data_IF_330510196427
#
_entry.id   IF_330510196427
#
_cell.length_a   1.000
_cell.length_b   1.000
_cell.length_c   1.000
_cell.angle_alpha   90.00
_cell.angle_beta   90.00
_cell.angle_gamma   90.00
#
_symmetry.space_group_name_H-M   'P 1'
#
loop_
_entity.id
_entity.type
_entity.pdbx_description
1 polymer ?
#
# COMPACT_ATOMS: atom_id res chain seq x y z
N UNK A 1 -29.05 -19.22 -46.68
CA UNK A 1 -28.44 -18.84 -45.67
C UNK A 1 -27.83 -17.78 -45.39
N UNK A 2 -28.43 -16.36 -45.06
CA UNK A 2 -27.85 -15.09 -44.64
C UNK A 2 -27.15 -14.99 -43.75
N UNK A 3 -25.56 -15.04 -43.41
CA UNK A 3 -24.80 -14.65 -41.95
C UNK A 3 -25.49 -12.74 -41.76
N UNK A 4 -25.86 -13.13 -40.35
CA UNK A 4 -26.29 -11.59 -39.76
C UNK A 4 -24.68 -11.30 -39.39
N UNK A 5 -24.17 -10.47 -39.86
CA UNK A 5 -22.97 -9.63 -39.35
C UNK A 5 -22.95 -9.02 -38.32
N UNK A 6 -23.76 -8.18 -38.62
CA UNK A 6 -24.46 -7.51 -36.83
C UNK A 6 -23.55 -8.68 -35.52
N UNK A 7 -24.08 -9.99 -35.51
CA UNK A 7 -23.67 -10.66 -34.32
C UNK A 7 -22.30 -10.89 -34.14
N UNK A 8 -21.81 -10.71 -35.07
CA UNK A 8 -19.85 -10.79 -35.22
C UNK A 8 -19.34 -10.25 -34.04
N UNK A 9 -18.75 -10.77 -33.02
CA UNK A 9 -17.41 -10.08 -32.44
C UNK A 9 -16.01 -10.03 -33.01
N UNK A 10 -16.33 -8.90 -33.25
CA UNK A 10 -14.55 -8.50 -34.25
C UNK A 10 -13.82 -8.49 -33.09
N UNK A 11 -12.28 -8.79 -33.50
CA UNK A 11 -11.27 -8.77 -32.84
C UNK A 11 -10.86 -7.28 -32.12
N UNK A 12 -11.23 -6.32 -32.55
CA UNK A 12 -11.21 -5.06 -32.31
C UNK A 12 -12.43 -5.04 -30.82
N UNK A 13 -13.08 -5.87 -30.29
CA UNK A 13 -14.19 -5.75 -29.40
C UNK A 13 -13.03 -6.59 -28.43
N UNK A 14 -12.91 -7.66 -28.69
CA UNK A 14 -11.89 -8.95 -27.69
C UNK A 14 -11.21 -8.09 -27.50
N UNK A 15 -10.34 -7.26 -28.62
CA UNK A 15 -9.11 -6.53 -27.99
C UNK A 15 -9.60 -5.35 -26.83
N UNK A 16 -10.37 -4.64 -27.17
CA UNK A 16 -11.07 -3.44 -26.43
C UNK A 16 -11.44 -4.18 -24.53
N UNK A 17 -12.54 -5.23 -25.16
CA UNK A 17 -13.08 -5.62 -23.32
C UNK A 17 -11.73 -6.61 -22.68
N UNK A 18 -10.47 -7.37 -23.60
CA UNK A 18 -9.67 -7.53 -22.58
C UNK A 18 -8.78 -6.38 -22.06
N UNK A 19 -8.66 -4.93 -22.99
CA UNK A 19 -8.03 -3.92 -22.36
C UNK A 19 -8.26 -3.08 -21.26
N UNK A 20 -10.18 -2.98 -21.05
CA UNK A 20 -10.74 -2.63 -19.96
C UNK A 20 -10.89 -3.66 -18.68
N UNK A 21 -11.13 -4.98 -18.95
CA UNK A 21 -10.61 -5.90 -17.84
C UNK A 21 -8.78 -5.91 -17.39
N UNK A 22 -8.00 -5.47 -18.02
CA UNK A 22 -6.77 -5.11 -17.12
C UNK A 22 -6.47 -3.72 -16.96
N UNK A 23 -7.46 -2.38 -17.32
CA UNK A 23 -7.51 -1.38 -16.71
C UNK A 23 -7.98 -1.74 -15.23
N UNK A 24 -9.49 -2.32 -15.03
CA UNK A 24 -9.98 -2.61 -13.84
C UNK A 24 -8.79 -3.18 -12.75
N UNK A 25 -8.22 -4.44 -13.00
CA UNK A 25 -7.36 -4.97 -12.62
C UNK A 25 -6.39 -4.33 -11.69
N UNK A 26 -5.26 -3.35 -12.71
CA UNK A 26 -4.86 -2.87 -12.53
C UNK A 26 -4.82 -1.38 -11.27
N UNK A 27 -6.37 -0.93 -11.26
CA UNK A 27 -7.45 0.23 -10.68
C UNK A 27 -6.86 -0.60 -9.00
N UNK A 28 -7.43 -1.81 -9.10
CA UNK A 28 -7.66 -2.43 -7.99
C UNK A 28 -6.64 -3.12 -7.12
N UNK A 29 -5.99 -2.97 -8.05
CA UNK A 29 -4.46 -3.47 -7.60
C UNK A 29 -3.74 -2.15 -6.72
N UNK A 30 -3.79 -1.44 -7.39
CA UNK A 30 -3.76 0.79 -7.34
C UNK A 30 -4.00 0.88 -6.06
N UNK A 31 -5.00 0.52 -5.66
CA UNK A 31 -6.32 1.00 -4.67
C UNK A 31 -5.74 0.40 -3.43
N UNK A 32 -5.53 -0.95 -3.76
CA UNK A 32 -5.29 -2.11 -2.38
C UNK A 32 -4.03 -1.78 -1.45
N UNK A 33 -2.93 -1.57 -2.59
CA UNK A 33 -1.56 -1.18 -2.32
C UNK A 33 -1.66 0.35 -1.67
N UNK A 34 -2.59 1.10 -2.11
CA UNK A 34 -3.25 2.56 -1.43
C UNK A 34 -3.21 2.16 0.34
N UNK A 35 -4.52 1.46 0.32
CA UNK A 35 -5.63 1.42 1.24
C UNK A 35 -4.26 0.45 2.62
N UNK A 36 -3.51 -0.45 2.02
CA UNK A 36 -2.20 -1.24 2.83
C UNK A 36 -1.37 -0.01 3.48
N UNK A 37 -0.72 1.07 2.62
CA UNK A 37 0.05 2.44 2.50
C UNK A 37 -0.47 3.16 3.86
N UNK A 38 -2.24 3.49 3.59
CA UNK A 38 -2.74 4.23 4.63
C UNK A 38 -2.74 3.88 5.84
N UNK A 39 -3.09 2.47 5.92
CA UNK A 39 -2.98 1.59 7.13
C UNK A 39 -1.47 1.30 7.82
N UNK A 40 -0.67 1.47 7.30
CA UNK A 40 0.32 0.96 7.73
C UNK A 40 1.06 2.65 8.49
N UNK A 41 0.87 3.74 7.70
CA UNK A 41 1.45 5.06 8.09
C UNK A 41 0.60 5.18 9.36
N UNK A 42 -1.11 5.04 9.75
CA UNK A 42 -1.74 5.54 10.61
C UNK A 42 -1.28 4.62 11.58
N UNK A 43 -1.65 3.56 11.55
CA UNK A 43 -0.30 2.79 12.97
C UNK A 43 0.65 2.98 13.02
N UNK A 44 1.52 3.34 12.08
CA UNK A 44 3.09 3.55 12.71
C UNK A 44 2.89 4.92 13.35
N UNK A 45 2.15 5.59 12.69
CA UNK A 45 2.48 7.22 13.55
C UNK A 45 1.93 7.65 14.68
N UNK A 46 0.55 6.88 14.97
CA UNK A 46 0.01 6.39 16.45
C UNK A 46 0.83 5.93 17.30
N UNK A 47 1.65 5.03 17.09
CA UNK A 47 2.72 4.45 17.55
C UNK A 47 3.94 5.93 18.09
N UNK A 48 4.26 6.15 17.32
CA UNK A 48 5.47 7.24 17.39
C UNK A 48 4.82 8.64 18.32
N UNK A 49 3.48 9.17 17.56
CA UNK A 49 2.69 10.10 18.51
C UNK A 49 2.88 9.56 20.11
N UNK A 50 2.28 8.40 20.33
CA UNK A 50 2.14 8.09 21.57
C UNK A 50 3.65 7.86 22.63
N UNK A 51 4.84 7.09 22.05
CA UNK A 51 6.21 7.21 22.31
C UNK A 51 6.63 8.75 22.61
N UNK A 52 6.47 9.49 21.96
CA UNK A 52 6.95 11.09 21.28
C UNK A 52 6.32 11.73 22.71
N UNK A 53 5.09 11.23 23.38
CA UNK A 53 4.50 12.22 24.50
C UNK A 53 4.93 11.61 25.57
N UNK A 54 5.29 10.20 25.65
CA UNK A 54 6.05 10.06 26.58
C UNK A 54 7.34 10.60 27.35
N UNK A 55 7.97 10.67 25.96
CA UNK A 55 9.49 11.14 25.94
C UNK A 55 9.26 12.93 26.15
N UNK A 56 7.94 13.06 26.20
CA UNK A 56 8.13 14.75 25.92
C UNK A 56 7.80 14.75 27.45
N UNK A 57 6.98 13.89 28.16
CA UNK A 57 6.52 13.98 29.51
C UNK A 57 7.88 13.32 30.60
N UNK A 58 8.72 12.90 29.68
CA UNK A 58 10.31 12.35 30.59
C UNK A 58 9.62 11.04 31.37
N UNK A 59 8.77 10.20 30.90
CA UNK A 59 8.05 9.27 31.30
C UNK A 59 9.10 7.84 30.39
N UNK A 60 9.30 8.18 29.45
CA UNK A 60 10.01 6.94 28.39
C UNK A 60 11.50 6.60 28.86
N UNK A 61 11.36 5.49 28.53
CA UNK A 61 12.71 4.67 28.64
C UNK A 61 13.19 4.51 27.39
N UNK A 62 14.78 3.91 27.98
CA UNK A 62 15.65 3.89 26.55
C UNK A 62 15.37 3.25 25.38
N UNK A 63 14.25 2.23 25.93
CA UNK A 63 14.10 1.16 24.80
C UNK A 63 12.56 1.91 24.15
N UNK A 64 11.97 3.02 24.41
CA UNK A 64 11.10 3.70 23.92
C UNK A 64 11.49 4.65 23.35
N UNK A 65 12.55 5.10 23.29
CA UNK A 65 13.11 6.33 22.90
C UNK A 65 13.78 5.45 21.39
N UNK A 66 14.17 4.46 21.73
CA UNK A 66 14.92 3.33 20.51
C UNK A 66 13.79 2.94 19.68
N UNK A 67 12.71 2.65 19.62
CA UNK A 67 11.57 2.19 18.76
C UNK A 67 11.12 3.29 18.33
N UNK A 68 10.97 4.79 18.71
CA UNK A 68 10.46 5.97 18.38
C UNK A 68 11.07 6.31 16.99
N UNK A 69 12.61 6.03 17.10
CA UNK A 69 13.42 6.51 16.47
C UNK A 69 14.02 5.10 15.05
N UNK A 70 13.51 4.03 15.27
CA UNK A 70 13.27 3.20 14.60
C UNK A 70 12.16 3.33 13.61
N UNK A 71 10.85 3.54 14.04
CA UNK A 71 9.48 3.56 13.84
C UNK A 71 9.45 5.01 12.84
N UNK A 72 10.07 5.75 13.26
CA UNK A 72 10.64 6.90 12.74
C UNK A 72 11.18 6.79 10.91
N UNK A 73 11.95 6.27 10.76
CA UNK A 73 12.65 5.52 9.43
C UNK A 73 11.36 4.70 9.13
N UNK A 74 10.93 3.90 9.73
CA UNK A 74 9.79 2.94 8.82
C UNK A 74 8.19 4.12 8.52
N UNK A 75 8.22 4.84 9.12
CA UNK A 75 7.27 5.84 8.68
C UNK A 75 7.57 6.58 7.24
N UNK A 76 8.58 6.81 7.08
CA UNK A 76 9.50 7.73 6.33
C UNK A 76 9.14 7.08 5.09
N UNK A 77 9.71 5.77 5.04
CA UNK A 77 9.86 4.83 3.79
C UNK A 77 8.20 4.44 3.44
N UNK A 78 7.56 4.32 4.44
CA UNK A 78 5.67 4.12 4.34
C UNK A 78 5.55 5.44 3.42
N UNK A 79 5.76 6.58 4.21
CA UNK A 79 5.09 7.88 3.31
C UNK A 79 6.06 8.26 1.71
N UNK A 80 7.05 7.70 1.77
CA UNK A 80 7.85 7.39 0.31
C UNK A 80 6.83 6.65 -0.53
N UNK A 81 6.80 5.44 -0.63
CA UNK A 81 6.17 4.37 -1.19
C UNK A 81 4.79 4.58 -1.72
N UNK A 82 4.28 5.44 -0.55
CA UNK A 82 2.72 5.81 -1.05
C UNK A 82 2.73 7.15 -1.85
N UNK A 83 3.82 7.83 -1.60
CA UNK A 83 4.14 8.85 -3.11
C UNK A 83 4.36 8.11 -4.04
N UNK A 84 5.44 7.14 -4.03
CA UNK A 84 5.49 6.75 -5.69
C UNK A 84 4.64 6.21 -5.95
N UNK A 85 3.40 5.65 -5.03
CA UNK A 85 2.60 5.02 -5.86
C UNK A 85 1.25 5.66 -6.52
N UNK A 86 1.23 7.11 -6.10
CA UNK A 86 1.03 8.23 -6.65
C UNK A 86 1.16 8.93 -8.26
N UNK A 87 2.57 8.16 -8.76
CA UNK A 87 3.03 8.19 -9.73
C UNK A 87 2.86 6.93 -10.47
N UNK A 88 2.26 5.74 -10.16
CA UNK A 88 2.58 4.63 -11.32
C UNK A 88 1.08 5.21 -12.67
N UNK A 89 -0.20 5.48 -11.99
CA UNK A 89 -0.98 5.82 -13.12
C UNK A 89 -0.27 7.09 -14.39
N UNK A 90 0.74 7.50 -13.97
CA UNK A 90 1.60 8.48 -15.32
C UNK A 90 2.67 7.49 -15.81
N UNK A 91 2.53 6.63 -15.93
CA UNK A 91 3.86 5.50 -16.55
C UNK A 91 3.87 5.13 -17.84
N UNK A 92 4.19 5.63 -18.44
CA UNK A 92 4.59 4.96 -19.73
C UNK A 92 3.84 3.71 -20.55
N UNK A 93 3.58 2.43 -19.46
CA UNK A 93 3.37 1.26 -19.14
C UNK A 93 1.71 1.16 -18.17
N UNK A 94 1.07 2.04 -17.87
CA UNK A 94 0.13 2.38 -17.37
C UNK A 94 -0.82 2.27 -18.59
N UNK A 95 -1.84 1.42 -18.45
CA UNK A 95 -2.02 0.13 -17.19
C UNK A 95 -1.86 -1.33 -17.70
N UNK A 96 -1.29 -1.61 -18.82
CA UNK A 96 -1.04 -3.00 -19.66
C UNK A 96 0.23 -3.76 -18.26
N UNK A 97 1.18 -2.56 -18.05
CA UNK A 97 2.26 -3.37 -17.35
C UNK A 97 3.06 -2.14 -16.69
N UNK A 98 2.31 -2.04 -15.39
CA UNK A 98 2.81 -1.16 -14.59
C UNK A 98 4.26 -1.40 -13.73
N UNK A 99 5.34 -0.80 -13.52
CA UNK A 99 5.96 -1.06 -12.32
C UNK A 99 5.53 -0.41 -11.00
N UNK A 100 5.70 -1.40 -10.44
CA UNK A 100 5.00 -1.10 -8.97
C UNK A 100 6.45 -0.80 -8.12
N UNK A 101 6.48 0.22 -7.36
CA UNK A 101 7.25 0.56 -6.13
C UNK A 101 7.42 -0.58 -5.43
N UNK A 102 8.75 -0.85 -4.72
CA UNK A 102 9.01 -1.54 -3.66
C UNK A 102 7.99 -1.29 -2.56
N UNK A 103 7.51 -2.48 -1.98
CA UNK A 103 6.76 -2.01 -0.66
C UNK A 103 7.95 -2.00 0.67
N UNK A 104 7.96 -0.98 1.27
CA UNK A 104 8.53 -0.89 2.78
C UNK A 104 8.42 -2.22 3.47
N UNK A 105 9.20 -2.84 4.63
CA UNK A 105 9.13 -3.70 5.46
C UNK A 105 8.16 -3.34 6.24
N UNK A 106 6.46 -4.25 6.93
CA UNK A 106 6.09 -3.79 7.80
C UNK A 106 6.78 -3.64 9.72
N UNK A 107 7.26 -2.75 10.00
CA UNK A 107 7.64 -3.10 11.21
C UNK A 107 6.74 -3.69 12.71
N UNK A 108 7.93 -4.51 13.28
CA UNK A 108 6.96 -4.91 14.25
C UNK A 108 6.95 -3.56 15.83
N UNK A 109 5.69 -3.65 16.17
CA UNK A 109 5.44 -2.87 17.50
C UNK A 109 5.14 -3.55 18.23
N UNK A 110 6.16 -3.57 19.45
CA UNK A 110 5.70 -3.89 20.53
C UNK A 110 4.56 -4.41 21.64
N UNK A 111 3.96 -2.55 21.39
CA UNK A 111 2.76 -2.58 21.97
C UNK A 111 1.62 -2.82 20.81
N UNK A 112 1.46 -3.42 20.11
CA UNK A 112 0.53 -3.63 18.92
C UNK A 112 -0.52 -4.61 19.49
N UNK A 113 -2.05 -4.52 19.36
CA UNK A 113 -3.00 -5.65 19.90
C UNK A 113 -2.68 -6.67 18.93
N UNK A 114 -1.83 -6.66 17.55
CA UNK A 114 -1.48 -8.00 16.68
C UNK A 114 -0.57 -8.54 17.15
N UNK A 115 0.55 -7.75 18.34
CA UNK A 115 1.62 -8.90 18.17
C UNK A 115 1.37 -9.51 19.79
N UNK A 116 0.48 -9.15 20.16
CA UNK A 116 -0.19 -10.09 20.97
C UNK A 116 -1.02 -11.52 21.15
N UNK A 117 -1.43 -11.48 19.81
CA UNK A 117 -1.88 -12.34 19.52
C UNK A 117 -1.13 -13.47 19.02
N UNK A 118 0.09 -13.02 18.67
CA UNK A 118 1.02 -14.01 18.46
C UNK A 118 1.83 -14.95 19.49
N UNK A 119 1.61 -14.44 20.70
CA UNK A 119 2.37 -15.15 21.85
C UNK A 119 1.30 -16.01 22.43
N UNK A 120 0.21 -16.32 22.01
CA UNK A 120 -1.06 -17.42 22.35
C UNK A 120 -0.80 -18.52 21.29
N UNK A 121 0.02 -18.54 20.36
CA UNK A 121 -0.17 -19.93 19.60
C UNK A 121 1.31 -20.68 19.64
#
# INVERSE_FOLDING_TARGET
MNIDWGKLITKAMKDAAAASEALAASKIELAARNSLAVVQIARIQDRVDTLGYGIDAGEATEEDESEQAALLINLKAWKGYKFALGKVTAQPTWYAAPVWPVEPAIPTIAASPEARVADLI
#
